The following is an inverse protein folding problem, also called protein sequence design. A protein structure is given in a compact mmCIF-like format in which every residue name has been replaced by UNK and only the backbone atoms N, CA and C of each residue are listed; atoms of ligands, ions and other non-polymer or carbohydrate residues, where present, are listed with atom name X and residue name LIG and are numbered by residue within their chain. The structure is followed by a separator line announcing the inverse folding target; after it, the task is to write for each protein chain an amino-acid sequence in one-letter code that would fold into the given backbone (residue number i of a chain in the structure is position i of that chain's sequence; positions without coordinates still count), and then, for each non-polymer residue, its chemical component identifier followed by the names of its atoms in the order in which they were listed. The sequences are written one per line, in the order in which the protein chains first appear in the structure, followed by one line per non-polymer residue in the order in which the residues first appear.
data_IF_466750725454
#
_entry.id   IF_466750725454
#
_cell.length_a   1.000
_cell.length_b   1.000
_cell.length_c   1.000
_cell.angle_alpha   90.00
_cell.angle_beta   90.00
_cell.angle_gamma   90.00
#
_symmetry.space_group_name_H-M   'P 1'
#
loop_
_entity.id
_entity.type
_entity.pdbx_description
1 polymer ?
#
# COMPACT_ATOMS: atom_id res chain seq x y z
N UNK A 1 9.77 5.12 3.45
CA UNK A 1 9.87 3.94 3.78
C UNK A 1 8.91 3.69 5.32
N UNK A 2 8.74 4.48 6.27
CA UNK A 2 7.99 3.32 7.53
C UNK A 2 6.84 2.85 7.41
N UNK A 3 6.16 3.17 6.40
CA UNK A 3 4.85 2.19 6.03
C UNK A 3 5.47 0.73 5.19
N UNK A 4 6.49 0.73 4.87
CA UNK A 4 7.57 -0.35 4.19
C UNK A 4 7.67 -1.38 4.70
N UNK A 5 8.25 -1.03 5.92
CA UNK A 5 9.33 -1.40 7.46
C UNK A 5 8.15 -2.41 7.78
N UNK A 6 6.57 -2.25 8.27
CA UNK A 6 6.03 -2.88 8.74
C UNK A 6 4.79 -3.65 8.16
N UNK A 7 5.27 -4.87 7.77
CA UNK A 7 4.18 -5.95 6.90
C UNK A 7 2.96 -5.75 7.35
N UNK A 8 2.92 -5.86 8.61
CA UNK A 8 1.76 -6.41 9.50
C UNK A 8 0.44 -5.24 9.33
N UNK A 9 0.90 -3.44 8.30
CA UNK A 9 0.04 -2.26 8.26
C UNK A 9 -0.67 -2.21 6.83
N UNK A 10 0.14 -2.96 6.24
CA UNK A 10 -0.24 -2.88 4.45
C UNK A 10 -0.65 -4.48 3.63
N UNK A 11 0.37 -5.61 4.52
CA UNK A 11 0.32 -6.93 3.48
C UNK A 11 -0.88 -7.54 3.95
N UNK A 12 -1.57 -8.00 3.24
CA UNK A 12 -2.81 -8.66 3.79
C UNK A 12 -2.67 -9.62 3.25
N UNK A 13 -1.51 -10.17 2.90
CA UNK A 13 -0.93 -12.10 2.97
C UNK A 13 -0.29 -12.76 3.94
N UNK A 14 -0.30 -11.28 5.24
CA UNK A 14 0.71 -11.64 6.66
C UNK A 14 -0.34 -12.60 7.51
N UNK A 15 -0.76 -13.11 8.08
CA UNK A 15 -1.24 -13.77 8.70
C UNK A 15 -1.54 -12.63 9.68
N UNK A 16 -0.52 -12.00 10.16
CA UNK A 16 -0.68 -11.09 11.30
C UNK A 16 -1.42 -9.66 11.10
N UNK A 17 -1.47 -9.83 9.88
CA UNK A 17 -2.25 -8.36 9.31
C UNK A 17 -3.93 -8.49 9.50
N UNK A 18 -4.54 -9.55 9.55
CA UNK A 18 -5.66 -9.97 10.91
C UNK A 18 -5.96 -9.43 11.89
N UNK A 19 -4.72 -9.96 12.42
CA UNK A 19 -4.64 -9.50 14.55
C UNK A 19 -4.87 -8.09 14.29
N UNK A 20 -6.37 -7.46 15.01
CA UNK A 20 -6.31 -5.98 15.44
C UNK A 20 -5.55 -5.56 16.29
N UNK A 21 -5.13 -5.87 17.44
CA UNK A 21 -4.03 -5.96 18.53
C UNK A 21 -2.56 -5.31 18.00
N UNK A 22 -2.19 -6.45 16.96
CA UNK A 22 -0.52 -6.28 16.62
C UNK A 22 -0.69 -4.90 15.75
N UNK A 23 -1.43 -4.42 14.63
CA UNK A 23 -1.66 -3.28 13.66
C UNK A 23 -2.20 -2.51 15.30
N UNK A 24 -2.75 -2.34 16.03
CA UNK A 24 -2.59 -0.99 16.64
C UNK A 24 -1.73 -0.60 17.27
N UNK A 25 -1.09 -1.34 17.96
CA UNK A 25 0.59 -1.30 18.44
C UNK A 25 1.53 -0.97 17.77
N UNK A 26 1.55 -1.48 16.17
CA UNK A 26 1.78 -0.91 15.25
C UNK A 26 1.88 0.61 14.61
N UNK A 27 0.54 0.71 14.60
CA UNK A 27 0.49 1.92 14.42
C UNK A 27 0.32 3.13 15.81
N UNK A 28 1.00 2.63 16.66
CA UNK A 28 0.93 3.37 17.83
C UNK A 28 2.16 3.98 17.73
N UNK A 29 3.13 2.69 18.06
CA UNK A 29 4.46 2.44 17.37
C UNK A 29 5.12 3.75 16.32
N UNK A 30 4.23 3.96 15.41
CA UNK A 30 4.56 4.70 14.29
C UNK A 30 4.02 6.29 14.71
N UNK A 31 3.16 6.38 15.46
CA UNK A 31 2.13 7.76 15.74
C UNK A 31 3.51 7.96 17.00
N UNK A 32 4.23 7.34 17.66
CA UNK A 32 5.21 7.77 18.72
C UNK A 32 6.33 8.28 18.00
N UNK A 33 7.06 7.20 16.76
CA UNK A 33 8.08 7.98 16.12
C UNK A 33 7.80 8.63 15.67
N UNK A 34 6.90 9.37 14.76
CA UNK A 34 6.35 10.60 14.18
C UNK A 34 6.16 11.51 15.25
N UNK A 35 5.86 11.65 16.57
CA UNK A 35 5.08 12.77 17.39
C UNK A 35 3.51 13.30 16.74
N UNK A 36 2.92 12.19 16.14
CA UNK A 36 1.55 12.32 15.41
C UNK A 36 0.33 11.32 16.30
N UNK A 37 -0.67 12.28 16.45
CA UNK A 37 -1.98 11.31 17.05
C UNK A 37 -1.85 9.95 15.59
N UNK A 38 -2.24 8.81 16.08
CA UNK A 38 -2.54 7.43 15.51
C UNK A 38 -3.73 7.79 14.98
N UNK A 39 -4.92 8.37 14.95
CA UNK A 39 -5.87 8.37 14.20
C UNK A 39 -5.09 9.58 13.19
N UNK A 40 -4.34 10.91 13.56
CA UNK A 40 -4.23 11.73 12.05
C UNK A 40 -3.40 11.05 10.97
N UNK A 41 -2.14 10.17 11.55
CA UNK A 41 -1.68 9.29 10.94
C UNK A 41 -2.38 8.27 9.88
N UNK A 42 -3.37 7.57 10.75
CA UNK A 42 -4.24 6.96 9.70
C UNK A 42 -4.97 7.42 9.03
N UNK A 43 -5.31 8.45 9.14
CA UNK A 43 -5.91 9.61 8.06
C UNK A 43 -5.20 10.12 6.64
N UNK A 44 -3.81 10.22 7.13
CA UNK A 44 -3.19 10.93 6.17
C UNK A 44 -2.57 9.45 4.91
N UNK A 45 -2.36 8.45 5.97
CA UNK A 45 -2.28 7.20 5.35
C UNK A 45 -3.51 7.02 4.28
N UNK A 46 -4.59 7.62 4.59
CA UNK A 46 -5.85 7.08 3.92
C UNK A 46 -5.98 7.54 2.70
N UNK A 47 -5.42 9.06 2.45
CA UNK A 47 -5.52 9.74 1.82
C UNK A 47 -4.58 9.72 0.92
N UNK A 48 -3.02 9.26 0.93
CA UNK A 48 -2.11 9.02 0.65
C UNK A 48 -2.14 7.40 -0.51
N UNK A 49 -3.06 6.40 0.03
CA UNK A 49 -3.42 5.46 -0.53
C UNK A 49 -5.11 5.49 -1.52
N UNK A 50 -5.69 6.34 -1.38
CA UNK A 50 -6.44 6.90 -2.31
C UNK A 50 -5.52 7.17 -3.36
N UNK A 51 -4.95 8.55 -3.17
CA UNK A 51 -4.22 8.74 -4.49
C UNK A 51 -3.18 7.83 -5.16
N UNK A 52 -2.87 6.76 -4.70
CA UNK A 52 -2.20 5.44 -5.30
C UNK A 52 -3.33 5.12 -5.84
N UNK A 53 -3.92 4.19 -5.50
CA UNK A 53 -5.20 3.79 -6.00
C UNK A 53 -5.83 4.57 -7.84
N UNK A 54 -5.83 5.68 -7.32
CA UNK A 54 -6.03 6.43 -8.59
C UNK A 54 -5.25 6.28 -9.72
N UNK A 55 -3.85 6.49 -8.99
CA UNK A 55 -2.80 6.57 -9.95
C UNK A 55 -2.81 5.19 -10.68
N UNK A 56 -3.22 4.01 -9.91
CA UNK A 56 -2.61 2.88 -10.35
C UNK A 56 -3.73 2.14 -11.47
N UNK A 57 -5.22 3.22 -11.78
CA UNK A 57 -5.84 2.84 -12.44
C UNK A 57 -6.06 3.86 -13.41
N UNK A 58 -5.14 4.96 -13.54
CA UNK A 58 -4.68 5.06 -14.71
C UNK A 58 -3.44 4.73 -15.46
N UNK A 59 -2.55 4.34 -14.54
CA UNK A 59 -1.53 3.51 -15.68
C UNK A 59 -2.36 2.33 -16.08
N UNK A 60 -3.18 1.62 -15.30
CA UNK A 60 -3.90 0.69 -16.30
C UNK A 60 -4.82 0.70 -17.07
N UNK A 61 -5.57 2.23 -17.37
CA UNK A 61 -6.05 2.12 -18.10
C UNK A 61 -5.57 2.43 -19.31
N UNK A 62 -4.14 3.48 -19.00
CA UNK A 62 -3.52 3.72 -20.49
C UNK A 62 -2.97 2.23 -20.85
N UNK A 63 -2.63 1.62 -20.22
CA UNK A 63 -2.11 -0.02 -21.29
C UNK A 63 -3.32 -0.68 -21.80
N UNK A 64 -4.34 -0.44 -21.19
CA UNK A 64 -5.77 -0.48 -22.10
C UNK A 64 -5.89 -0.11 -23.49
N UNK A 65 -5.92 1.52 -23.61
CA UNK A 65 -6.38 2.40 -24.27
C UNK A 65 -4.93 2.51 -25.46
N UNK A 66 -3.42 1.87 -25.27
CA UNK A 66 -2.49 1.82 -25.77
C UNK A 66 -2.04 3.48 -25.51
N UNK A 67 -2.40 4.31 -24.72
CA UNK A 67 -1.55 5.52 -24.35
C UNK A 67 -0.23 4.99 -23.13
N UNK A 68 0.45 5.91 -23.23
CA UNK A 68 1.53 5.51 -22.34
C UNK A 68 1.52 6.64 -21.25
N UNK A 69 0.81 6.10 -20.48
CA UNK A 69 0.28 7.59 -18.99
C UNK A 69 2.00 6.97 -17.69
N UNK A 70 2.51 8.67 -17.70
CA UNK A 70 3.41 9.00 -17.38
C UNK A 70 3.02 9.15 -15.57
N UNK A 71 3.09 8.72 -14.70
CA UNK A 71 2.35 9.68 -12.95
C UNK A 71 3.30 10.07 -12.95
N UNK A 72 3.02 11.40 -12.54
CA UNK A 72 3.41 12.33 -11.81
C UNK A 72 3.66 12.78 -10.25
N UNK A 73 2.74 11.61 -9.84
CA UNK A 73 2.66 11.44 -8.55
C UNK A 73 3.79 11.24 -7.46
N UNK A 74 4.69 12.22 -6.36
CA UNK A 74 5.84 12.04 -6.46
C UNK A 74 6.23 11.08 -5.02
N UNK A 75 5.01 10.45 -4.95
CA UNK A 75 4.75 9.32 -3.76
C UNK A 75 4.71 7.83 -4.85
N UNK A 76 4.68 7.80 -5.85
CA UNK A 76 4.29 6.52 -6.54
C UNK A 76 5.05 5.22 -6.61
N UNK A 77 6.17 5.87 -6.62
CA UNK A 77 7.82 5.33 -6.08
C UNK A 77 7.62 4.50 -4.75
N UNK A 78 7.82 5.63 -3.97
CA UNK A 78 7.54 5.33 -2.79
C UNK A 78 6.31 3.77 -2.63
N UNK A 79 5.36 3.93 -3.12
CA UNK A 79 3.82 2.95 -2.94
C UNK A 79 4.46 1.58 -3.86
N UNK A 80 5.39 1.63 -5.04
CA UNK A 80 5.90 0.23 -5.95
C UNK A 80 5.80 -1.24 -4.86
N UNK A 81 5.94 -1.01 -4.19
CA UNK A 81 6.36 -2.30 -2.73
C UNK A 81 5.08 -2.82 -2.58
N UNK A 82 3.94 -2.13 -2.78
CA UNK A 82 2.56 -2.90 -3.05
C UNK A 82 2.14 -3.50 -4.03
N UNK A 83 2.78 -3.70 -5.55
CA UNK A 83 2.11 -3.76 -6.24
C UNK A 83 1.91 -5.66 -6.46
N UNK A 84 3.25 -6.06 -5.32
CA UNK A 84 3.17 -7.16 -5.41
C UNK A 84 1.62 -8.05 -4.72
N UNK A 85 0.94 -7.44 -4.13
CA UNK A 85 -0.35 -7.77 -3.64
C UNK A 85 -1.08 -8.25 -4.85
N UNK A 86 -1.14 -7.25 -5.78
CA UNK A 86 -2.08 -8.50 -6.90
C UNK A 86 -1.57 -9.15 -7.96
N UNK A 87 -0.36 -9.52 -7.99
CA UNK A 87 -0.32 -10.85 -8.54
C UNK A 87 -0.77 -11.69 -8.36
N UNK A 88 -2.13 -12.28 -8.99
CA UNK A 88 -2.41 -13.72 -8.42
C UNK A 88 -1.25 -14.67 -8.68
N UNK A 89 -1.17 -15.79 -7.77
CA UNK A 89 -0.05 -16.51 -8.06
C UNK A 89 -0.32 -17.25 -9.16
N UNK A 90 0.02 -17.13 -10.42
CA UNK A 90 0.16 -17.88 -11.06
C UNK A 90 0.31 -19.70 -10.78
N UNK A 91 -1.52 -19.94 -10.73
CA UNK A 91 -1.36 -21.47 -10.50
C UNK A 91 -0.58 -21.82 -11.62
N UNK A 92 0.64 -22.78 -11.42
CA UNK A 92 1.54 -22.88 -12.76
C UNK A 92 0.36 -24.69 -12.83
N UNK A 93 -0.23 -25.02 -14.07
CA UNK A 93 -1.09 -26.08 -14.06
C UNK A 93 -0.06 -26.61 -14.61
N UNK A 94 0.38 -27.31 -13.80
CA UNK A 94 1.44 -28.68 -13.43
C UNK A 94 -0.05 -30.01 -14.33
N UNK A 95 0.74 -29.70 -15.72
CA UNK A 95 0.63 -30.96 -16.89
C UNK A 95 1.27 -31.68 -16.26
#
# INVERSE_FOLDING_TARGET
QLYKSKAVLWNSKSANCRNKIIREDAWKDKGDEMKMAVQDLKNKMTTLLASYRREKSRIKESHITGTVYVSKWFALSEFNFMTDKNTPHFIVDTL
#
